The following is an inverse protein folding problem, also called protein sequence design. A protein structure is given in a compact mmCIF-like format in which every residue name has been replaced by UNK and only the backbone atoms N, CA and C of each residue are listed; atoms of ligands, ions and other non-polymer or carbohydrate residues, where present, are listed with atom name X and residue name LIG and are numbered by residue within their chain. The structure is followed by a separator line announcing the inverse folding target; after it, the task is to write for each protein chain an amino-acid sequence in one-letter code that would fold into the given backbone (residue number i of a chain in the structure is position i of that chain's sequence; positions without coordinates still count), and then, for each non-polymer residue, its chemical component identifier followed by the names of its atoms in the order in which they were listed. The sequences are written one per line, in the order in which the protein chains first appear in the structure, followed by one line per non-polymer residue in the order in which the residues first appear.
data_IF_519383443812
#
_entry.id   IF_519383443812
#
_cell.length_a   1.000
_cell.length_b   1.000
_cell.length_c   1.000
_cell.angle_alpha   90.00
_cell.angle_beta   90.00
_cell.angle_gamma   90.00
#
_symmetry.space_group_name_H-M   'P 1'
#
loop_
_entity.id
_entity.type
_entity.pdbx_description
1 polymer ?
#
# COMPACT_ATOMS: atom_id res chain seq x y z
N UNK A 1 -15.48 -9.49 -4.34
CA UNK A 1 -14.55 -9.19 -3.29
C UNK A 1 -14.83 -8.00 -3.22
N UNK A 2 -15.32 -7.09 -1.95
CA UNK A 2 -15.16 -5.44 -2.10
C UNK A 2 -14.16 -4.82 -1.22
N UNK A 3 -13.83 -3.62 -1.97
CA UNK A 3 -12.39 -2.86 -1.52
C UNK A 3 -13.19 -1.56 -1.24
N UNK A 4 -13.53 -0.96 -0.03
CA UNK A 4 -13.78 0.79 0.51
C UNK A 4 -12.45 1.20 0.66
N UNK A 5 -12.18 1.81 0.05
CA UNK A 5 -11.48 3.25 0.00
C UNK A 5 -11.31 4.52 -1.46
N UNK A 6 -10.40 5.47 -1.75
CA UNK A 6 -10.36 6.22 -2.70
C UNK A 6 -9.23 5.51 -3.70
N UNK A 7 -9.46 5.98 -4.68
CA UNK A 7 -8.88 5.54 -5.51
C UNK A 7 -7.52 6.42 -5.80
N UNK A 8 -7.36 7.62 -5.15
CA UNK A 8 -6.18 8.35 -4.59
C UNK A 8 -5.30 7.99 -3.64
N UNK A 9 -5.73 7.06 -3.09
CA UNK A 9 -4.75 6.25 -1.56
C UNK A 9 -3.96 5.53 -2.34
N UNK A 10 -2.90 5.20 -2.09
CA UNK A 10 -1.53 5.03 -2.45
C UNK A 10 -1.57 3.32 -1.95
N UNK A 11 -2.34 3.39 -0.30
CA UNK A 11 -2.48 2.15 0.30
C UNK A 11 -3.88 1.53 -0.08
N UNK A 12 -5.04 2.22 -1.01
CA UNK A 12 -5.66 1.21 -1.49
C UNK A 12 -5.39 1.00 -2.80
N UNK A 13 -4.10 1.86 -3.63
CA UNK A 13 -3.69 1.53 -5.35
C UNK A 13 -3.19 0.20 -5.20
N UNK A 14 -2.28 -0.23 -3.90
CA UNK A 14 -1.30 -1.28 -3.44
C UNK A 14 -2.58 -2.74 -3.32
N UNK A 15 -3.74 -2.60 -3.04
CA UNK A 15 -4.75 -3.78 -3.40
C UNK A 15 -5.25 -3.49 -4.49
N UNK A 16 -5.33 -2.46 -5.14
CA UNK A 16 -6.16 -2.84 -6.47
C UNK A 16 -4.61 -3.40 -7.46
N UNK A 17 -3.78 -2.99 -7.06
CA UNK A 17 -2.45 -3.69 -7.89
C UNK A 17 -2.82 -4.98 -7.63
N UNK A 18 -2.51 -6.04 -6.72
CA UNK A 18 -2.55 -7.50 -6.14
C UNK A 18 -3.97 -7.46 -7.19
N UNK A 19 -4.80 -6.78 -6.78
CA UNK A 19 -6.22 -7.74 -7.32
C UNK A 19 -6.49 -7.98 -8.96
N UNK A 20 -5.40 -6.86 -9.61
CA UNK A 20 -5.26 -6.83 -10.94
C UNK A 20 -4.53 -7.98 -11.20
N UNK A 21 -3.63 -7.89 -10.79
CA UNK A 21 -2.47 -9.08 -10.69
C UNK A 21 -2.79 -10.75 -10.90
N UNK A 22 -3.80 -10.56 -9.88
CA UNK A 22 -4.10 -11.81 -9.80
C UNK A 22 -5.68 -12.16 -10.18
N UNK A 23 -5.99 -11.29 -11.55
CA UNK A 23 -6.74 -11.26 -12.56
C UNK A 23 -8.56 -11.89 -11.34
N UNK A 24 -8.75 -10.55 -10.34
CA UNK A 24 -9.39 -11.22 -9.40
C UNK A 24 -10.46 -9.89 -9.90
N UNK A 25 -11.71 -10.23 -9.79
CA UNK A 25 -13.04 -9.10 -9.85
C UNK A 25 -13.41 -9.16 -8.83
N UNK A 26 -13.58 -7.43 -8.50
CA UNK A 26 -13.53 -7.30 -7.14
C UNK A 26 -14.60 -6.12 -7.39
N UNK A 27 -16.02 -5.32 -6.45
CA UNK A 27 -16.28 -3.91 -6.48
C UNK A 27 -15.40 -2.69 -5.76
N UNK A 28 -15.29 -1.99 -6.54
CA UNK A 28 -14.65 -0.54 -5.84
C UNK A 28 -16.18 0.04 -4.90
N UNK A 29 -15.54 0.25 -3.60
CA UNK A 29 -16.23 1.06 -2.97
C UNK A 29 -15.90 2.19 -2.14
N UNK A 30 -16.24 3.17 -3.42
CA UNK A 30 -15.58 5.09 -2.91
C UNK A 30 -15.84 4.82 -1.73
N UNK A 31 -14.66 5.70 -0.87
CA UNK A 31 -14.86 6.18 0.13
C UNK A 31 -14.54 7.79 0.31
N UNK A 32 -15.41 8.89 0.45
CA UNK A 32 -15.15 10.53 0.20
C UNK A 32 -14.13 10.82 1.63
N UNK A 33 -12.65 10.85 1.02
CA UNK A 33 -11.89 11.20 2.71
C UNK A 33 -12.18 12.53 2.42
N UNK A 34 -12.26 13.45 1.79
CA UNK A 34 -12.77 14.73 1.82
C UNK A 34 -13.95 15.34 2.83
N UNK A 35 -14.78 14.77 2.87
CA UNK A 35 -15.60 14.95 4.12
C UNK A 35 -15.27 14.12 5.06
N UNK A 36 -14.77 13.28 5.43
CA UNK A 36 -14.29 12.38 6.32
C UNK A 36 -14.77 11.61 6.78
N UNK A 37 -15.58 10.64 5.18
CA UNK A 37 -16.24 9.55 5.59
C UNK A 37 -15.44 8.59 6.41
N UNK A 38 -14.32 8.09 6.09
CA UNK A 38 -13.34 6.92 6.85
C UNK A 38 -13.21 7.46 8.14
N UNK A 39 -13.87 8.17 8.75
CA UNK A 39 -13.61 8.40 9.89
C UNK A 39 -15.31 8.42 10.92
N UNK A 40 -16.15 7.92 10.14
CA UNK A 40 -17.39 8.22 10.30
C UNK A 40 -18.43 6.59 10.31
N UNK A 41 -19.15 5.93 11.06
CA UNK A 41 -19.56 4.71 10.50
C UNK A 41 -20.43 4.72 9.58
N UNK A 42 -20.52 3.92 8.06
CA UNK A 42 -20.47 2.70 8.49
C UNK A 42 -18.30 1.52 8.32
N UNK A 43 -18.34 3.56 8.43
CA UNK A 43 -16.81 2.74 7.96
C UNK A 43 -15.73 2.09 9.03
N UNK A 44 -15.46 3.36 10.05
CA UNK A 44 -14.88 2.35 11.28
C UNK A 44 -15.37 1.54 11.51
N UNK A 45 -16.30 0.36 11.44
CA UNK A 45 -16.86 -0.97 11.40
C UNK A 45 -16.10 -2.05 10.72
N UNK A 46 -15.39 -0.85 9.36
CA UNK A 46 -14.52 -1.80 8.79
C UNK A 46 -13.27 -1.67 9.33
N UNK A 47 -12.95 -0.70 9.20
CA UNK A 47 -11.11 -0.28 9.54
C UNK A 47 -11.60 0.24 11.23
N UNK A 48 -11.04 0.29 12.54
CA UNK A 48 -11.54 1.42 13.21
C UNK A 48 -10.52 2.47 13.84
N UNK A 49 -8.89 2.47 12.85
CA UNK A 49 -8.56 3.64 12.58
C UNK A 49 -8.91 4.35 11.44
N UNK A 50 -10.41 4.39 11.07
CA UNK A 50 -10.66 4.95 10.12
C UNK A 50 -9.53 5.59 8.57
N UNK A 51 -8.81 4.69 8.27
CA UNK A 51 -8.20 4.96 7.17
C UNK A 51 -8.69 3.87 6.31
N UNK A 52 -7.84 4.57 4.88
CA UNK A 52 -8.42 3.37 3.42
C UNK A 52 -7.02 2.72 3.23
N UNK A 53 -7.34 1.40 2.47
CA UNK A 53 -8.50 0.70 2.34
C UNK A 53 -8.94 -0.02 3.89
N UNK A 54 -10.17 -0.62 3.16
CA UNK A 54 -10.56 -2.04 4.25
C UNK A 54 -11.18 -2.71 2.78
N UNK A 55 -11.12 -4.20 3.06
CA UNK A 55 -11.40 -5.00 2.63
C UNK A 55 -12.52 -5.99 2.97
N UNK A 56 -13.76 -6.36 1.98
CA UNK A 56 -14.67 -7.03 2.68
C UNK A 56 -15.03 -8.64 1.41
N UNK A 57 -14.96 -9.88 2.03
CA UNK A 57 -15.39 -11.12 1.14
C UNK A 57 -16.18 -12.01 2.29
N UNK A 58 -17.45 -11.67 1.56
CA UNK A 58 -18.63 -12.82 2.69
C UNK A 58 -18.11 -12.11 4.31
N UNK A 59 -18.21 -12.54 4.76
CA UNK A 59 -18.07 -12.64 7.01
C UNK A 59 -16.54 -12.13 7.05
N UNK A 60 -15.28 -12.09 6.03
CA UNK A 60 -14.51 -11.50 6.48
C UNK A 60 -14.19 -10.06 6.39
N UNK A 61 -14.12 -9.60 7.41
CA UNK A 61 -13.28 -8.14 7.10
C UNK A 61 -11.92 -7.98 7.06
N UNK A 62 -11.09 -6.98 6.65
CA UNK A 62 -9.89 -6.46 6.80
C UNK A 62 -9.60 -5.65 6.40
N UNK A 63 -8.78 -4.97 6.75
CA UNK A 63 -8.27 -3.62 7.05
C UNK A 63 -6.21 -3.87 6.90
N UNK A 64 -5.70 -2.47 6.80
CA UNK A 64 -3.92 -2.79 6.55
C UNK A 64 -3.89 -3.01 5.22
N UNK A 65 -3.55 -2.33 4.12
CA UNK A 65 -2.95 -2.72 2.66
C UNK A 65 -2.39 -3.81 2.60
N UNK A 66 -1.28 -3.81 3.29
CA UNK A 66 0.00 -5.05 3.21
C UNK A 66 -0.53 -6.44 3.68
N UNK A 67 -1.84 -6.74 4.54
CA UNK A 67 -2.15 -7.42 5.28
C UNK A 67 -3.08 -8.32 4.38
N UNK A 68 -4.19 -7.20 3.58
CA UNK A 68 -5.06 -7.38 2.28
C UNK A 68 -4.30 -8.03 1.29
N UNK A 69 -3.07 -7.44 0.54
CA UNK A 69 -2.48 -7.99 -0.46
C UNK A 69 -1.90 -9.56 -0.08
N UNK A 70 -1.36 -9.68 1.07
CA UNK A 70 -0.74 -11.02 1.53
C UNK A 70 -2.21 -12.13 1.54
N UNK A 71 -3.71 -11.53 2.28
CA UNK A 71 -4.42 -12.54 2.30
C UNK A 71 -4.84 -12.96 0.66
N UNK A 72 -4.75 -12.00 -0.06
CA UNK A 72 -5.01 -11.42 -1.89
C UNK A 72 -4.11 -12.73 -2.25
N UNK A 73 -2.58 -12.93 -2.47
CA UNK A 73 -1.77 -13.62 -3.04
C UNK A 73 -1.66 -15.30 -2.31
N UNK A 74 -2.40 -15.15 -1.57
CA UNK A 74 -1.85 -16.63 -0.56
C UNK A 74 -3.33 -17.57 -0.90
N UNK A 75 -4.76 -16.76 -0.92
CA UNK A 75 -5.63 -17.45 -0.59
C UNK A 75 -5.82 -17.74 -2.41
N UNK A 76 -5.44 -16.78 -3.26
CA UNK A 76 -5.48 -16.98 -4.78
C UNK A 76 -4.16 -17.81 -5.11
N UNK A 77 -3.35 -18.16 -4.54
CA UNK A 77 -2.31 -18.55 -5.10
C UNK A 77 -2.28 -19.49 -6.60
N UNK A 78 -3.14 -19.79 -7.06
CA UNK A 78 -3.46 -20.61 -8.62
C UNK A 78 -3.49 -19.56 -9.56
N UNK A 79 -4.47 -18.32 -9.28
CA UNK A 79 -5.07 -17.49 -10.64
C UNK A 79 -3.65 -16.38 -10.42
N UNK A 80 -3.83 -15.97 -11.77
CA UNK A 80 -2.72 -14.88 -12.46
C UNK A 80 -1.49 -14.94 -11.87
N UNK A 81 -1.03 -14.00 -11.58
CA UNK A 81 0.89 -13.94 -11.45
C UNK A 81 0.84 -14.89 -10.33
N UNK A 82 2.24 -15.42 -10.35
CA UNK A 82 2.74 -15.96 -9.14
C UNK A 82 3.68 -15.66 -8.18
N UNK A 83 2.46 -14.64 -7.00
CA UNK A 83 3.20 -13.44 -6.19
C UNK A 83 3.55 -13.95 -5.35
N UNK A 84 3.57 -15.22 -4.81
CA UNK A 84 4.21 -16.21 -3.73
C UNK A 84 4.78 -17.26 -4.05
N UNK A 85 6.31 -17.07 -3.45
CA UNK A 85 7.25 -17.96 -4.25
C UNK A 85 7.32 -19.76 -3.02
N UNK A 86 7.12 -20.40 -2.99
CA UNK A 86 7.02 -21.30 -1.66
C UNK A 86 8.19 -21.96 -1.28
N UNK A 87 8.76 -22.65 -0.11
CA UNK A 87 10.26 -22.78 0.20
C UNK A 87 10.83 -21.58 0.82
N UNK A 88 12.12 -21.96 1.21
CA UNK A 88 12.81 -21.25 1.96
C UNK A 88 13.00 -19.62 1.00
N UNK A 89 12.77 -19.60 -0.33
CA UNK A 89 12.36 -18.48 -1.08
C UNK A 89 11.47 -17.15 -0.30
N UNK A 90 10.65 -17.87 0.10
CA UNK A 90 9.55 -16.91 1.06
C UNK A 90 10.27 -16.13 1.88
N UNK A 91 11.34 -16.60 2.77
CA UNK A 91 12.00 -15.60 3.73
C UNK A 91 12.30 -14.44 2.97
N UNK A 92 13.26 -14.61 2.17
CA UNK A 92 13.96 -13.37 1.05
C UNK A 92 12.61 -12.58 0.62
N UNK A 93 11.30 -13.09 0.11
CA UNK A 93 10.27 -12.38 -0.24
C UNK A 93 9.72 -11.05 1.06
N UNK A 94 9.96 -12.11 1.73
CA UNK A 94 9.37 -11.76 3.28
C UNK A 94 10.20 -10.45 3.81
N UNK A 95 11.80 -10.77 4.02
CA UNK A 95 12.96 -9.65 4.23
C UNK A 95 12.64 -8.67 3.62
N UNK A 96 12.44 -8.20 1.58
CA UNK A 96 12.20 -7.39 1.11
C UNK A 96 10.68 -6.38 1.09
N UNK A 97 9.69 -7.51 1.85
CA UNK A 97 8.38 -6.86 2.08
C UNK A 97 8.84 -5.83 3.34
N UNK A 98 9.08 -6.47 4.51
CA UNK A 98 9.81 -5.84 5.28
C UNK A 98 10.56 -4.46 5.08
N UNK A 99 11.44 -5.12 4.34
CA UNK A 99 12.66 -3.40 4.00
C UNK A 99 11.40 -2.31 3.28
N UNK A 100 10.59 -2.72 2.21
CA UNK A 100 9.53 -1.63 2.14
C UNK A 100 8.62 -0.88 3.15
N UNK A 101 8.07 -1.97 3.97
CA UNK A 101 7.68 -1.35 5.09
C UNK A 101 8.42 -0.29 5.95
N UNK A 102 9.35 -0.60 6.11
CA UNK A 102 10.05 -0.01 7.11
C UNK A 102 11.55 0.98 6.57
N UNK A 103 11.94 0.64 5.43
CA UNK A 103 13.06 1.46 5.11
C UNK A 103 12.75 2.56 4.15
N UNK A 104 11.70 2.26 3.15
CA UNK A 104 11.63 2.84 1.85
C UNK A 104 10.26 3.75 2.51
N UNK A 105 9.03 3.04 2.61
CA UNK A 105 7.47 3.82 2.94
C UNK A 105 7.55 5.06 3.83
N UNK A 106 8.62 4.66 5.21
CA UNK A 106 8.53 6.16 5.68
C UNK A 106 9.46 7.34 4.96
N UNK A 107 9.75 7.09 4.44
CA UNK A 107 10.44 8.13 3.67
C UNK A 107 9.85 8.52 2.11
N UNK A 108 9.28 7.40 1.69
CA UNK A 108 8.90 8.02 0.40
C UNK A 108 7.44 8.60 0.91
N UNK A 109 6.59 7.81 1.58
CA UNK A 109 5.18 8.58 1.75
C UNK A 109 5.22 9.82 2.50
N UNK A 110 6.41 10.56 3.08
CA UNK A 110 6.35 11.62 3.65
C UNK A 110 6.77 12.63 2.18
N UNK A 111 7.73 12.26 1.63
CA UNK A 111 7.93 12.96 0.50
C UNK A 111 6.48 12.73 -0.43
N UNK A 112 5.32 12.30 -0.36
CA UNK A 112 4.53 11.55 -1.42
C UNK A 112 3.59 12.75 -0.54
N UNK A 113 3.62 13.04 0.76
CA UNK A 113 3.00 14.09 1.15
C UNK A 113 3.16 15.72 0.96
N UNK A 114 4.53 15.96 1.08
CA UNK A 114 5.02 16.95 0.83
C UNK A 114 4.74 17.12 -0.50
N UNK A 115 4.78 16.62 -1.94
CA UNK A 115 4.88 17.13 -2.79
C UNK A 115 3.38 16.73 -3.83
N UNK A 116 3.01 15.67 -3.50
CA UNK A 116 1.42 15.24 -4.07
C UNK A 116 0.37 16.09 -3.19
N UNK A 117 0.22 15.38 -2.09
CA UNK A 117 -1.07 15.80 -1.16
C UNK A 117 -0.93 16.74 -1.05
N UNK A 118 0.02 17.61 -0.13
CA UNK A 118 0.28 18.90 0.21
C UNK A 118 -0.58 19.74 -0.75
N UNK A 119 0.09 20.23 -1.88
CA UNK A 119 -0.70 20.77 -3.02
C UNK A 119 -1.80 20.23 -3.64
N UNK A 120 -2.49 19.14 -3.75
CA UNK A 120 -3.89 18.59 -4.07
C UNK A 120 -4.67 19.60 -2.93
N UNK A 121 -4.17 19.59 -1.58
CA UNK A 121 -4.45 20.15 -0.87
C UNK A 121 -5.00 21.65 -0.60
N UNK A 122 -4.15 22.37 -1.29
CA UNK A 122 -3.78 23.67 -1.39
C UNK A 122 -2.60 24.26 -0.05
N UNK A 123 -1.89 23.24 0.56
CA UNK A 123 -1.13 23.03 1.22
C UNK A 123 0.49 23.70 0.95
N UNK A 124 0.81 24.08 1.36
CA UNK A 124 2.31 25.02 0.84
C UNK A 124 3.14 23.63 1.25
N UNK A 125 4.60 23.42 -0.33
CA UNK A 125 5.49 21.91 0.53
C UNK A 125 6.07 22.99 1.36
N UNK A 126 7.19 22.01 2.20
CA UNK A 126 8.18 22.26 2.99
C UNK A 126 9.29 21.69 2.36
N UNK A 127 9.71 22.45 1.71
CA UNK A 127 11.45 22.48 0.78
C UNK A 127 12.51 21.38 1.97
N UNK A 128 12.49 21.99 2.99
CA UNK A 128 13.28 21.55 4.07
C UNK A 128 13.20 19.95 4.31
N UNK A 129 11.82 19.58 4.38
CA UNK A 129 11.35 18.48 4.48
C UNK A 129 11.88 17.68 3.82
N UNK A 130 11.60 17.86 2.64
CA UNK A 130 11.67 17.31 1.07
C UNK A 130 12.93 16.85 0.73
N UNK A 131 13.89 18.10 1.25
CA UNK A 131 15.59 17.54 1.01
C UNK A 131 15.83 16.44 1.57
N UNK A 132 15.65 16.81 3.20
CA UNK A 132 15.91 15.93 4.33
C UNK A 132 15.57 14.39 3.91
N UNK A 133 14.23 14.32 3.32
CA UNK A 133 13.65 12.92 3.25
C UNK A 133 14.09 12.47 1.45
N UNK A 134 14.16 12.89 0.93
CA UNK A 134 14.98 13.16 -0.53
C UNK A 134 16.57 12.29 -0.55
N UNK A 135 17.46 12.74 0.86
CA UNK A 135 18.56 12.29 0.95
C UNK A 135 18.65 11.12 1.45
N UNK A 136 17.62 10.71 2.79
CA UNK A 136 17.30 9.21 3.24
C UNK A 136 16.83 8.67 2.20
N UNK A 137 15.81 8.97 1.47
CA UNK A 137 15.65 7.72 -0.10
C UNK A 137 16.55 7.62 -0.93
N UNK A 138 17.53 8.74 -0.70
CA UNK A 138 18.26 7.91 -2.05
C UNK A 138 19.65 7.07 -1.18
N UNK A 139 19.47 7.31 0.04
CA UNK A 139 20.51 5.91 0.67
C UNK A 139 19.53 4.86 0.75
N UNK A 140 18.44 4.71 0.79
CA UNK A 140 17.82 3.56 0.81
C UNK A 140 17.57 2.76 -0.72
N UNK A 141 17.72 3.91 -1.32
CA UNK A 141 18.02 3.56 -3.20
C UNK A 141 19.21 2.71 -3.73
N UNK A 142 20.18 3.41 -3.14
CA UNK A 142 21.70 2.99 -2.91
C UNK A 142 21.56 1.63 -2.84
N UNK A 143 20.81 0.89 -1.62
CA UNK A 143 21.09 -0.39 -1.38
C UNK A 143 20.12 -0.84 -2.51
N UNK A 144 18.84 -0.33 -2.58
CA UNK A 144 18.21 -1.19 -3.86
C UNK A 144 18.75 -1.89 -4.93
N UNK A 145 19.55 -0.62 -5.38
CA UNK A 145 20.99 -0.37 -6.27
C UNK A 145 21.78 -1.63 -6.51
N UNK A 146 22.36 -1.54 -5.81
CA UNK A 146 23.15 -2.51 -4.91
C UNK A 146 22.93 -3.79 -5.20
N UNK A 147 21.43 -4.48 -4.67
CA UNK A 147 20.84 -5.56 -4.49
C UNK A 147 20.28 -6.17 -6.18
N UNK A 148 19.92 -4.90 -6.60
CA UNK A 148 19.06 -5.46 -7.75
C UNK A 148 20.24 -5.53 -8.68
N UNK A 149 21.13 -4.99 -8.78
CA UNK A 149 22.49 -5.37 -10.01
C UNK A 149 22.92 -6.83 -9.55
N UNK A 150 22.10 -7.70 -8.91
CA UNK A 150 22.72 -8.95 -8.20
C UNK A 150 21.41 -9.86 -8.78
N UNK A 151 20.57 -9.43 -9.18
CA UNK A 151 18.91 -9.90 -10.15
C UNK A 151 19.53 -9.88 -11.19
N UNK A 152 19.92 -11.46 -12.07
CA UNK A 152 19.85 -11.51 -12.98
C UNK A 152 18.57 -12.37 -13.34
#
# INVERSE_FOLDING_TARGET
MKVHGSALSTAAQRVFACLYEKELEFEFIPVNMAVGEHKKEPFLALNPFGQVPAFEQGDLKLFESRAITQYIAHGYADKGTPLVIPGKQMATLSVWMEVEAHQFDPVASKLNWELVFKPMFGIPTDNAAVEENEAKLGKVLDVYESRLAQSK
#
